data_IF_958453316059
#
_entry.id   IF_958453316059
#
_cell.length_a   1.000
_cell.length_b   1.000
_cell.length_c   1.000
_cell.angle_alpha   90.00
_cell.angle_beta   90.00
_cell.angle_gamma   90.00
#
_symmetry.space_group_name_H-M   'P 1'
#
loop_
_entity.id
_entity.type
_entity.pdbx_description
1 polymer ?
#
# COMPACT_ATOMS: atom_id res chain seq x y z
N UNK A 1 -8.50 15.13 -23.13
CA UNK A 1 -7.50 15.63 -22.62
C UNK A 1 -7.71 16.11 -20.89
N UNK A 2 -9.03 16.63 -20.83
CA UNK A 2 -9.90 17.35 -19.84
C UNK A 2 -9.83 16.25 -18.87
N UNK A 3 -10.05 14.94 -19.06
CA UNK A 3 -10.08 13.71 -17.75
C UNK A 3 -8.64 14.03 -17.16
N UNK A 4 -7.64 13.78 -17.84
CA UNK A 4 -6.22 13.44 -17.82
C UNK A 4 -5.72 14.98 -16.75
N UNK A 5 -6.12 15.46 -16.88
CA UNK A 5 -6.20 17.13 -16.08
C UNK A 5 -6.83 17.08 -14.43
N UNK A 6 -7.77 16.03 -14.62
CA UNK A 6 -8.65 15.91 -13.30
C UNK A 6 -9.64 14.64 -13.13
N UNK A 7 -8.72 14.04 -13.15
CA UNK A 7 -9.63 12.25 -13.17
C UNK A 7 -10.78 12.26 -12.01
N UNK A 8 -9.33 12.64 -10.88
CA UNK A 8 -10.59 12.47 -9.31
C UNK A 8 -12.00 13.30 -9.43
N UNK A 9 -11.43 14.56 -10.04
CA UNK A 9 -12.92 15.40 -10.19
C UNK A 9 -14.00 14.78 -10.24
N UNK A 10 -14.19 13.84 -11.56
CA UNK A 10 -14.72 13.51 -12.92
C UNK A 10 -15.22 11.93 -11.60
N UNK A 11 -14.45 11.02 -11.07
CA UNK A 11 -14.60 10.04 -9.92
C UNK A 11 -15.52 10.46 -9.38
N UNK A 12 -15.63 11.85 -8.69
CA UNK A 12 -16.15 11.77 -7.10
C UNK A 12 -17.68 12.35 -7.89
N UNK A 13 -17.45 13.05 -9.30
CA UNK A 13 -18.65 13.51 -9.83
C UNK A 13 -19.65 12.39 -10.14
N UNK A 14 -19.32 11.38 -10.55
CA UNK A 14 -20.01 10.52 -11.13
C UNK A 14 -20.46 9.77 -9.44
N UNK A 15 -19.69 9.64 -8.61
CA UNK A 15 -20.01 8.99 -6.99
C UNK A 15 -21.38 9.62 -6.07
N UNK A 16 -21.12 11.28 -6.67
CA UNK A 16 -22.20 12.08 -6.33
C UNK A 16 -23.91 11.60 -6.93
N UNK A 17 -23.70 11.58 -8.40
CA UNK A 17 -24.75 11.41 -9.13
C UNK A 17 -25.30 10.13 -8.61
N UNK A 18 -24.37 9.26 -8.78
CA UNK A 18 -24.70 7.51 -8.60
C UNK A 18 -25.32 7.51 -6.75
N UNK A 19 -25.12 8.64 -6.00
CA UNK A 19 -25.64 8.65 -4.39
C UNK A 19 -27.29 9.20 -4.67
N UNK A 20 -27.49 10.13 -5.12
CA UNK A 20 -29.09 11.05 -5.69
C UNK A 20 -30.08 10.18 -6.76
N UNK A 21 -28.43 8.96 -7.60
CA UNK A 21 -29.74 8.41 -8.40
C UNK A 21 -31.13 7.50 -8.24
N UNK A 22 -32.29 7.20 -8.08
CA UNK A 22 -33.03 6.59 -7.91
C UNK A 22 -33.39 5.00 -8.62
N UNK A 23 -33.02 5.38 -9.99
CA UNK A 23 -33.31 4.22 -10.95
C UNK A 23 -32.37 3.69 -10.95
N UNK A 24 -32.69 1.60 -10.65
CA UNK A 24 -32.24 0.82 -10.81
C UNK A 24 -31.25 0.75 -12.12
N UNK A 25 -31.53 0.68 -12.56
CA UNK A 25 -30.61 0.10 -14.10
C UNK A 25 -29.23 1.46 -13.91
N UNK A 26 -30.18 2.82 -14.04
CA UNK A 26 -28.66 3.53 -14.14
C UNK A 26 -27.94 3.60 -13.03
N UNK A 27 -28.15 3.12 -11.79
CA UNK A 27 -27.34 2.76 -10.53
C UNK A 27 -26.46 1.90 -10.86
N UNK A 28 -26.51 1.01 -11.77
CA UNK A 28 -25.79 0.10 -12.35
C UNK A 28 -24.83 0.53 -12.99
N UNK A 29 -25.07 1.01 -13.96
CA UNK A 29 -24.64 1.57 -14.98
C UNK A 29 -23.12 2.39 -14.29
N UNK A 30 -23.93 3.37 -13.17
CA UNK A 30 -22.77 4.10 -12.51
C UNK A 30 -21.93 3.67 -11.59
N UNK A 31 -22.37 2.41 -11.16
CA UNK A 31 -21.41 1.77 -10.08
C UNK A 31 -20.55 1.05 -11.38
N UNK A 32 -20.53 0.67 -12.36
CA UNK A 32 -20.10 0.62 -13.72
C UNK A 32 -18.75 1.21 -13.70
N UNK A 33 -19.49 2.57 -14.42
CA UNK A 33 -18.35 3.43 -15.06
C UNK A 33 -17.98 3.58 -13.64
N UNK A 34 -18.08 4.18 -12.41
CA UNK A 34 -17.25 4.08 -11.25
C UNK A 34 -15.76 3.18 -11.60
N UNK A 35 -16.30 2.01 -11.24
CA UNK A 35 -15.30 0.72 -11.29
C UNK A 35 -14.43 1.05 -12.76
N UNK A 36 -15.01 1.38 -13.53
CA UNK A 36 -13.50 1.65 -15.34
C UNK A 36 -13.33 2.70 -14.60
N UNK A 37 -13.48 3.97 -13.97
CA UNK A 37 -12.98 5.34 -13.75
C UNK A 37 -11.85 4.84 -12.77
N UNK A 38 -12.09 3.95 -11.52
CA UNK A 38 -11.00 3.73 -10.89
C UNK A 38 -9.92 3.23 -11.40
N UNK A 39 -10.43 1.83 -12.22
CA UNK A 39 -9.17 0.99 -12.57
C UNK A 39 -8.19 1.69 -13.89
N UNK A 40 -9.00 2.84 -14.47
CA UNK A 40 -8.12 4.02 -15.24
C UNK A 40 -7.17 4.46 -14.78
N UNK A 41 -7.65 4.89 -13.27
CA UNK A 41 -6.87 6.37 -12.44
C UNK A 41 -5.93 5.19 -12.38
N UNK A 42 -6.07 4.11 -11.52
CA UNK A 42 -4.79 3.36 -11.10
C UNK A 42 -3.62 2.86 -12.31
N UNK A 43 -4.37 2.85 -13.50
CA UNK A 43 -3.32 2.62 -14.62
C UNK A 43 -2.66 3.77 -14.99
N UNK A 44 -3.10 5.29 -14.46
CA UNK A 44 -3.05 6.39 -15.08
C UNK A 44 -1.68 6.30 -14.02
N UNK A 45 -1.89 6.03 -12.70
CA UNK A 45 -1.08 6.72 -11.86
C UNK A 45 0.04 5.15 -11.98
N UNK A 46 0.08 4.22 -12.09
CA UNK A 46 1.28 2.87 -12.45
C UNK A 46 1.92 3.64 -13.58
N UNK A 47 1.53 4.49 -14.80
CA UNK A 47 2.11 4.96 -15.99
C UNK A 47 2.75 6.22 -15.16
N UNK A 48 2.16 6.72 -14.60
CA UNK A 48 2.85 8.51 -13.75
C UNK A 48 4.41 7.69 -12.87
N UNK A 49 3.95 7.29 -12.18
CA UNK A 49 5.12 6.77 -11.27
C UNK A 49 6.04 5.56 -12.12
N UNK A 50 6.24 5.01 -13.42
CA UNK A 50 7.12 4.71 -14.46
C UNK A 50 7.62 6.09 -15.11
N UNK A 51 7.11 6.89 -15.51
CA UNK A 51 7.87 7.90 -16.13
C UNK A 51 8.62 9.09 -14.79
N UNK A 52 7.96 9.02 -13.85
CA UNK A 52 8.96 9.44 -12.94
C UNK A 52 10.31 8.62 -12.64
N UNK A 53 10.00 7.18 -12.62
CA UNK A 53 11.31 6.35 -11.83
C UNK A 53 12.17 6.75 -13.30
N UNK A 54 11.55 6.63 -14.65
CA UNK A 54 12.48 6.99 -15.50
C UNK A 54 13.17 8.15 -15.49
N UNK A 55 12.80 9.13 -15.45
CA UNK A 55 13.12 10.75 -15.53
C UNK A 55 14.05 10.88 -14.12
N UNK A 56 13.44 10.00 -13.23
CA UNK A 56 14.77 9.77 -11.42
C UNK A 56 16.12 9.57 -12.08
N UNK A 57 16.01 8.71 -12.91
CA UNK A 57 17.56 7.93 -13.37
C UNK A 57 17.99 8.63 -14.23
N UNK A 58 17.22 9.62 -15.26
CA UNK A 58 17.99 10.32 -16.57
C UNK A 58 17.14 12.11 -16.42
N UNK A 59 18.09 12.13 -15.36
CA UNK A 59 17.56 13.79 -15.23
C UNK A 59 17.44 14.86 -16.07
N UNK A 60 18.14 14.30 -17.26
CA UNK A 60 17.89 15.50 -19.04
C UNK A 60 17.08 14.95 -20.06
N UNK A 61 16.43 13.81 -19.45
CA UNK A 61 15.61 13.40 -20.49
C UNK A 61 14.38 14.49 -20.92
N UNK A 62 14.28 14.94 -21.87
CA UNK A 62 13.55 15.48 -23.02
C UNK A 62 11.86 15.01 -23.32
N UNK A 63 11.34 15.76 -24.09
CA UNK A 63 10.18 15.27 -24.83
C UNK A 63 10.50 14.13 -25.77
N UNK A 64 11.02 14.13 -26.38
CA UNK A 64 11.48 13.12 -27.44
C UNK A 64 11.99 11.87 -26.65
N UNK A 65 12.69 12.02 -25.85
CA UNK A 65 13.04 11.15 -25.46
C UNK A 65 11.34 10.16 -24.50
N UNK A 66 10.49 11.20 -23.90
CA UNK A 66 9.46 10.49 -23.82
C UNK A 66 8.40 9.98 -24.87
N UNK A 67 8.53 10.84 -25.45
CA UNK A 67 8.02 10.58 -26.97
C UNK A 67 8.84 8.62 -27.74
N UNK A 68 10.02 8.69 -27.38
CA UNK A 68 10.48 7.42 -27.47
C UNK A 68 10.48 6.29 -26.71
N UNK A 69 9.78 6.68 -25.28
CA UNK A 69 9.24 5.81 -24.51
C UNK A 69 7.89 5.41 -24.85
N UNK A 70 7.29 5.82 -25.58
CA UNK A 70 5.81 5.30 -25.54
C UNK A 70 5.97 4.57 -26.69
N UNK A 71 6.86 5.13 -28.19
CA UNK A 71 7.08 3.99 -29.13
C UNK A 71 7.87 2.98 -28.56
N UNK A 72 8.52 2.21 -27.68
CA UNK A 72 8.88 1.38 -27.33
C UNK A 72 8.57 0.38 -26.80
N UNK A 73 7.12 0.87 -26.09
CA UNK A 73 5.96 -0.15 -25.78
C UNK A 73 4.91 -1.13 -26.77
N UNK A 74 4.90 -1.99 -26.15
CA UNK A 74 4.15 -3.72 -27.06
C UNK A 74 2.62 -3.29 -26.90
N UNK A 75 2.28 -1.75 -26.43
CA UNK A 75 0.90 -1.20 -26.32
C UNK A 75 1.10 -0.33 -27.91
N UNK A 76 1.80 0.42 -28.24
CA UNK A 76 2.61 1.14 -29.58
C UNK A 76 2.58 0.13 -30.89
N UNK A 77 3.37 -0.55 -30.42
CA UNK A 77 3.51 -1.66 -31.65
C UNK A 77 1.98 -2.33 -32.12
N UNK A 78 0.94 -2.32 -31.09
CA UNK A 78 -0.37 -3.08 -31.50
C UNK A 78 -1.10 -2.20 -31.83
N UNK A 79 -1.29 -1.02 -32.01
CA UNK A 79 -2.09 0.48 -32.12
C UNK A 79 -2.61 0.54 -33.34
N UNK A 80 -3.20 0.98 -33.50
CA UNK A 80 -3.80 2.08 -34.97
C UNK A 80 -2.49 3.42 -34.72
N UNK A 81 -3.17 3.95 -36.18
CA UNK A 81 -2.09 5.43 -36.21
C UNK A 81 -2.68 6.48 -34.97
N UNK A 82 -4.30 6.37 -35.09
CA UNK A 82 -4.80 7.28 -33.81
C UNK A 82 -4.35 7.00 -32.53
N UNK A 83 -4.64 5.81 -32.31
CA UNK A 83 -3.92 5.21 -31.24
C UNK A 83 -2.59 5.61 -30.47
N UNK A 84 -1.47 5.16 -31.67
CA UNK A 84 -0.47 5.49 -31.35
C UNK A 84 0.02 7.32 -30.68
N UNK A 85 -0.71 7.81 -31.82
CA UNK A 85 -0.64 9.61 -30.98
C UNK A 85 -1.26 9.19 -30.00
N UNK A 86 -2.39 9.14 -29.66
CA UNK A 86 -2.61 9.30 -28.64
C UNK A 86 -2.28 8.49 -27.22
N UNK A 87 -1.23 7.44 -27.95
CA UNK A 87 -0.57 7.02 -26.45
C UNK A 87 0.37 7.98 -26.00
N UNK A 88 1.67 8.44 -27.15
CA UNK A 88 2.52 9.77 -27.46
C UNK A 88 1.96 10.76 -26.62
N UNK A 89 0.56 11.70 -26.75
CA UNK A 89 0.20 12.77 -26.17
C UNK A 89 0.31 12.29 -24.85
N UNK A 90 -0.29 11.07 -23.82
CA UNK A 90 -0.70 10.98 -22.93
C UNK A 90 0.68 10.74 -22.20
N UNK A 91 1.71 10.29 -22.45
CA UNK A 91 3.24 10.23 -22.07
C UNK A 91 3.68 11.45 -21.87
N UNK A 92 3.38 12.23 -23.09
CA UNK A 92 4.33 13.82 -22.77
C UNK A 92 3.77 14.72 -22.01
N UNK A 93 1.89 14.02 -22.05
CA UNK A 93 1.26 14.76 -20.92
C UNK A 93 1.40 14.74 -19.14
N UNK A 94 1.78 13.28 -19.10
CA UNK A 94 2.14 12.85 -17.83
C UNK A 94 3.65 13.62 -17.58
N UNK A 95 4.14 13.71 -18.13
CA UNK A 95 5.81 14.07 -18.38
C UNK A 95 5.77 15.86 -18.02
N UNK A 96 4.44 16.65 -18.72
CA UNK A 96 4.13 17.54 -18.24
C UNK A 96 3.69 17.78 -16.86
N UNK A 97 2.90 17.38 -16.61
CA UNK A 97 2.08 16.73 -15.27
C UNK A 97 3.25 16.86 -13.55
N UNK A 98 4.27 16.18 -14.40
CA UNK A 98 5.60 16.36 -13.05
C UNK A 98 6.35 16.77 -12.80
N UNK A 99 6.39 18.05 -13.65
CA UNK A 99 6.57 19.25 -13.55
C UNK A 99 6.29 20.52 -12.00
N UNK A 100 5.00 19.71 -11.39
CA UNK A 100 4.32 20.23 -10.52
C UNK A 100 5.01 19.79 -9.27
N UNK A 101 6.00 18.47 -9.25
CA UNK A 101 6.83 18.05 -8.29
C UNK A 101 8.49 18.99 -8.67
N UNK A 102 9.29 18.90 -7.24
CA UNK A 102 10.16 19.18 -7.07
C UNK A 102 11.44 18.25 -7.71
N UNK A 103 12.12 18.73 -9.05
CA UNK A 103 12.53 18.26 -9.91
C UNK A 103 14.09 17.23 -9.42
N UNK A 104 14.42 17.61 -8.08
CA UNK A 104 15.70 17.12 -7.54
C UNK A 104 15.35 15.68 -6.71
N UNK A 105 14.08 15.88 -6.10
CA UNK A 105 13.44 14.77 -5.63
C UNK A 105 12.65 13.47 -6.71
N UNK A 106 12.93 13.71 -7.97
CA UNK A 106 12.69 12.95 -8.91
C UNK A 106 12.69 11.33 -8.98
N UNK A 107 14.24 11.00 -8.63
CA UNK A 107 14.61 9.73 -8.02
C UNK A 107 13.92 9.07 -6.80
N UNK A 108 13.96 9.94 -6.12
CA UNK A 108 13.48 9.35 -4.95
C UNK A 108 11.90 9.06 -5.18
N UNK A 109 10.66 9.74 -5.89
CA UNK A 109 9.28 10.07 -5.81
C UNK A 109 9.52 8.63 -6.61
N UNK A 110 10.17 8.59 -7.93
CA UNK A 110 10.35 7.30 -8.67
C UNK A 110 10.19 5.97 -7.48
N UNK A 111 10.57 5.82 -6.35
CA UNK A 111 11.01 4.43 -5.85
C UNK A 111 9.84 3.94 -5.21
N UNK A 112 9.11 5.28 -4.73
CA UNK A 112 7.46 5.35 -4.17
C UNK A 112 6.30 4.73 -4.54
N UNK A 113 6.84 4.37 -5.53
CA UNK A 113 5.41 3.56 -7.25
C UNK A 113 4.09 4.30 -6.40
N UNK A 114 4.11 5.89 -6.19
CA UNK A 114 2.98 6.51 -5.85
C UNK A 114 2.82 7.49 -7.16
N UNK A 115 1.58 7.75 -7.51
CA UNK A 115 1.21 9.01 -9.20
C UNK A 115 1.40 10.05 -8.49
N UNK A 116 1.47 11.22 -9.07
CA UNK A 116 2.06 12.64 -9.16
C UNK A 116 1.26 13.20 -8.15
N UNK A 117 -0.71 12.83 -8.30
CA UNK A 117 -1.46 13.24 -7.19
C UNK A 117 -1.42 13.05 -5.22
N UNK A 118 -0.54 11.32 -5.41
CA UNK A 118 -0.53 10.81 -4.06
C UNK A 118 0.97 11.56 -3.73
N UNK A 119 2.27 11.65 -4.65
CA UNK A 119 3.20 12.55 -4.28
C UNK A 119 2.82 13.69 -3.52
N UNK A 120 2.39 14.43 -4.38
CA UNK A 120 1.60 16.07 -3.47
C UNK A 120 0.84 15.78 -2.37
N UNK A 121 0.09 14.90 -2.41
CA UNK A 121 -0.58 14.69 -0.83
C UNK A 121 0.11 14.22 0.28
N UNK A 122 1.54 13.63 0.14
CA UNK A 122 2.64 13.16 0.92
C UNK A 122 2.82 14.04 1.18
N UNK A 123 3.68 15.20 0.35
CA UNK A 123 4.44 16.73 0.61
C UNK A 123 3.56 17.20 1.43
N UNK A 124 2.47 18.14 1.57
CA UNK A 124 1.53 18.35 1.85
C UNK A 124 1.36 17.97 3.53
N UNK A 125 1.09 16.75 3.59
CA UNK A 125 1.06 15.82 4.91
C UNK A 125 2.19 16.01 5.37
N UNK A 126 3.50 16.10 4.92
CA UNK A 126 4.73 15.54 6.03
C UNK A 126 4.75 17.28 6.19
N UNK A 127 4.32 18.18 5.70
CA UNK A 127 4.41 19.60 6.21
C UNK A 127 4.11 19.67 7.49
N UNK A 128 2.66 19.19 7.42
CA UNK A 128 1.84 19.55 8.50
C UNK A 128 1.80 18.43 9.69
N UNK A 129 2.55 17.34 9.19
CA UNK A 129 2.74 16.11 9.97
C UNK A 129 3.99 15.53 10.88
N UNK A 130 5.11 16.43 10.33
CA UNK A 130 6.60 16.21 10.43
C UNK A 130 7.24 15.70 11.87
N UNK A 131 6.70 17.46 12.72
CA UNK A 131 6.63 17.13 14.28
C UNK A 131 6.37 15.99 15.04
N UNK A 132 4.97 15.51 14.48
CA UNK A 132 4.25 14.45 15.40
C UNK A 132 4.83 13.23 15.25
N UNK A 133 5.45 13.11 13.59
CA UNK A 133 6.55 11.88 13.12
C UNK A 133 7.55 11.81 14.09
N UNK A 134 8.07 13.21 13.83
CA UNK A 134 9.36 13.04 14.75
C UNK A 134 9.87 12.63 15.98
N UNK A 135 7.95 13.03 16.67
CA UNK A 135 8.05 12.14 18.15
C UNK A 135 7.97 11.05 18.26
N UNK A 136 7.67 9.96 17.10
CA UNK A 136 7.39 8.80 17.31
C UNK A 136 8.58 7.83 17.81
N UNK A 137 8.14 7.09 18.72
CA UNK A 137 9.27 5.74 19.45
C UNK A 137 8.96 5.19 19.10
N UNK A 138 8.15 4.34 18.21
CA UNK A 138 7.66 2.72 17.92
C UNK A 138 6.80 3.02 16.93
N UNK A 139 7.02 1.73 15.88
CA UNK A 139 5.92 1.29 15.03
C UNK A 139 4.35 2.04 15.13
N UNK A 140 3.87 1.34 16.30
CA UNK A 140 2.55 1.75 16.84
C UNK A 140 2.45 3.49 16.64
N UNK A 141 3.22 3.81 17.00
CA UNK A 141 3.22 5.58 17.06
C UNK A 141 2.65 6.38 15.81
N UNK A 142 3.78 5.45 14.84
CA UNK A 142 3.95 5.64 13.70
C UNK A 142 2.90 5.81 12.24
N UNK A 143 2.23 4.00 13.10
CA UNK A 143 1.27 3.91 12.10
C UNK A 143 0.04 4.94 12.51
N UNK A 144 0.09 5.75 14.23
CA UNK A 144 -1.14 6.08 14.25
C UNK A 144 -0.80 7.44 13.53
N UNK A 145 0.40 8.08 13.42
CA UNK A 145 0.50 9.34 12.56
C UNK A 145 0.35 9.08 11.28
N UNK A 146 0.47 8.43 10.90
CA UNK A 146 0.29 8.12 9.25
C UNK A 146 -0.69 7.80 8.73
N UNK A 147 -1.91 7.21 10.21
CA UNK A 147 -3.32 6.52 9.28
C UNK A 147 -4.00 7.19 8.53
N UNK A 148 -4.08 8.53 9.34
CA UNK A 148 -5.11 9.36 8.38
C UNK A 148 -4.61 9.73 7.08
N UNK A 149 -3.24 9.96 6.73
CA UNK A 149 -2.81 9.93 5.19
C UNK A 149 -3.18 8.13 4.37
N UNK A 150 -3.17 7.46 5.21
CA UNK A 150 -3.59 6.01 4.45
C UNK A 150 -4.71 6.10 3.99
N UNK A 151 -5.61 6.54 4.96
CA UNK A 151 -7.02 6.49 4.72
C UNK A 151 -7.12 7.48 3.44
N UNK A 152 -6.41 8.24 3.68
CA UNK A 152 -6.48 9.54 2.37
C UNK A 152 -6.37 8.89 0.79
N UNK A 153 -5.14 8.41 0.98
CA UNK A 153 -4.86 7.41 0.01
C UNK A 153 -5.23 6.64 -0.80
N UNK A 154 -6.40 6.02 0.31
CA UNK A 154 -7.04 4.72 0.27
C UNK A 154 -8.26 4.71 -0.21
N UNK A 155 -9.18 5.98 -0.75
CA UNK A 155 -10.21 5.78 -0.96
C UNK A 155 -10.90 5.26 -1.46
N UNK A 156 -12.27 4.29 -1.40
CA UNK A 156 -12.89 2.95 -1.59
C UNK A 156 -12.30 1.71 -1.44
N UNK A 157 -11.00 1.66 -0.65
CA UNK A 157 -10.49 0.45 -0.11
C UNK A 157 -11.75 -0.30 1.01
N UNK A 158 -10.96 -1.57 1.53
CA UNK A 158 -11.98 -1.96 2.50
C UNK A 158 -11.64 -1.45 3.51
N UNK A 159 -10.58 -0.63 3.79
CA UNK A 159 -10.24 0.38 4.65
C UNK A 159 -11.18 1.26 5.10
N UNK A 160 -12.58 1.72 4.62
CA UNK A 160 -13.04 2.27 4.74
C UNK A 160 -14.52 1.73 5.16
N UNK A 161 -14.43 0.26 4.96
CA UNK A 161 -15.52 -0.63 4.85
C UNK A 161 -16.03 -1.17 6.56
N UNK A 162 -15.34 -0.76 6.94
CA UNK A 162 -15.46 -1.65 8.38
C UNK A 162 -15.83 -0.46 9.29
N UNK A 163 -16.76 -0.50 10.15
CA UNK A 163 -17.34 0.58 10.61
C UNK A 163 -17.45 0.66 12.78
N UNK A 164 -17.32 1.24 13.56
CA UNK A 164 -17.12 2.68 13.16
C UNK A 164 -15.72 2.81 12.50
N UNK A 165 -15.06 3.91 12.29
CA UNK A 165 -13.97 4.29 11.24
C UNK A 165 -12.80 3.71 11.96
N UNK A 166 -12.46 4.24 13.47
CA UNK A 166 -11.45 3.74 14.02
C UNK A 166 -11.50 2.41 14.47
N UNK A 167 -12.43 1.66 14.13
CA UNK A 167 -12.01 -0.18 14.20
C UNK A 167 -10.86 -0.42 13.27
N UNK A 168 -10.58 0.39 12.02
CA UNK A 168 -9.52 0.30 10.93
C UNK A 168 -8.57 0.57 11.73
N UNK A 169 -8.19 1.06 12.25
CA UNK A 169 -7.00 1.64 12.98
C UNK A 169 -6.56 0.46 14.24
N UNK A 170 -7.61 -0.27 14.31
CA UNK A 170 -7.59 -0.72 15.33
C UNK A 170 -7.12 -2.12 15.35
N UNK A 171 -7.51 -2.46 13.98
CA UNK A 171 -7.12 -4.15 13.40
C UNK A 171 -5.78 -3.55 12.93
N UNK A 172 -5.49 -2.99 12.12
CA UNK A 172 -4.04 -2.31 11.83
C UNK A 172 -3.00 -2.32 12.86
N UNK A 173 -3.19 -1.47 14.03
CA UNK A 173 -2.33 -1.91 15.33
C UNK A 173 -2.33 -3.68 15.67
N UNK A 174 -3.05 -4.20 15.67
CA UNK A 174 -3.14 -5.58 15.87
C UNK A 174 -2.60 -6.31 15.21
N UNK A 175 -2.62 -6.08 13.98
CA UNK A 175 -1.80 -6.79 13.14
C UNK A 175 -0.42 -6.31 12.87
N UNK A 176 0.03 -5.06 12.99
CA UNK A 176 1.51 -5.30 13.44
C UNK A 176 1.96 -5.81 14.57
N UNK A 177 1.24 -6.20 15.42
CA UNK A 177 1.28 -7.38 16.39
C UNK A 177 1.24 -8.43 16.75
N UNK A 178 1.28 -9.05 15.57
CA UNK A 178 1.42 -10.48 14.60
C UNK A 178 0.30 -11.32 15.66
N UNK A 179 -1.19 -10.30 15.29
CA UNK A 179 -2.59 -11.32 16.14
C UNK A 179 -2.79 -11.65 14.57
N UNK A 180 -3.44 -12.90 14.81
CA UNK A 180 -4.13 -13.53 13.94
C UNK A 180 -5.51 -13.47 13.35
N UNK A 181 -5.78 -13.91 12.61
CA UNK A 181 -7.16 -13.35 11.51
C UNK A 181 -8.57 -13.89 12.47
N UNK A 182 -8.50 -14.71 13.26
CA UNK A 182 -9.31 -15.30 14.25
C UNK A 182 -9.40 -14.31 15.28
N UNK A 183 -8.35 -13.63 15.82
CA UNK A 183 -8.05 -12.68 17.14
C UNK A 183 -8.94 -11.66 16.44
N UNK A 184 -8.59 -11.14 15.69
CA UNK A 184 -9.02 -9.73 14.98
C UNK A 184 -10.52 -9.85 14.64
N UNK A 185 -10.96 -10.72 13.77
CA UNK A 185 -12.40 -11.09 14.07
C UNK A 185 -13.45 -11.13 15.47
N UNK A 186 -12.72 -11.64 16.30
CA UNK A 186 -13.21 -11.81 17.48
C UNK A 186 -13.23 -10.01 18.13
N UNK A 187 -12.16 -9.15 18.48
CA UNK A 187 -11.76 -7.92 18.11
C UNK A 187 -12.71 -7.28 17.96
N UNK A 188 -13.19 -6.94 16.57
CA UNK A 188 -14.52 -6.32 15.66
C UNK A 188 -15.81 -6.75 16.41
N UNK A 189 -16.21 -7.74 16.32
CA UNK A 189 -17.39 -8.66 16.90
C UNK A 189 -17.33 -7.98 18.45
N UNK A 190 -16.64 -8.16 19.86
CA UNK A 190 -16.62 -7.62 20.81
C UNK A 190 -16.55 -6.26 20.84
N UNK A 191 -16.04 -5.10 19.80
CA UNK A 191 -16.15 -4.04 20.11
C UNK A 191 -17.82 -3.36 18.95
N UNK A 192 -18.67 -4.09 18.78
CA UNK A 192 -19.35 -4.32 17.85
C UNK A 192 -19.34 -3.54 16.43
N UNK A 193 -18.74 -3.86 15.72
CA UNK A 193 -17.79 -3.33 14.15
C UNK A 193 -18.77 -3.73 13.25
N UNK A 194 -19.18 -3.54 12.39
CA UNK A 194 -19.56 -3.90 11.10
C UNK A 194 -19.46 -3.73 9.90
N UNK A 195 -19.53 -4.36 8.44
CA UNK A 195 -19.27 -3.85 7.33
C UNK A 195 -20.44 -3.57 6.35
N UNK A 196 -19.47 -2.22 5.98
CA UNK A 196 -20.56 -1.42 5.30
C UNK A 196 -20.47 -1.47 3.78
N UNK A 197 -21.84 -2.27 3.50
CA UNK A 197 -22.04 -2.78 1.90
C UNK A 197 -23.20 -1.77 1.60
N UNK A 198 -22.52 -0.46 0.95
CA UNK A 198 -23.29 0.77 0.39
C UNK A 198 -24.38 1.00 2.20
N UNK A 199 -25.50 1.26 1.85
CA UNK A 199 -26.57 1.63 2.79
C UNK A 199 -26.61 0.53 4.14
N UNK A 200 -26.15 -1.05 3.46
CA UNK A 200 -26.77 -2.01 4.67
C UNK A 200 -25.59 -2.27 5.22
N UNK A 201 -25.66 -2.48 6.63
CA UNK A 201 -24.37 -2.53 7.70
C UNK A 201 -24.80 -4.21 7.89
N UNK A 202 -23.96 -5.14 7.45
CA UNK A 202 -23.63 -6.62 7.55
C UNK A 202 -22.41 -6.80 8.60
N UNK A 203 -22.27 -8.22 9.18
CA UNK A 203 -21.34 -8.66 10.16
C UNK A 203 -20.22 -8.76 9.42
N UNK A 204 -19.25 -8.98 10.26
CA UNK A 204 -17.55 -8.45 9.34
C UNK A 204 -17.50 -10.63 9.11
N UNK A 205 -17.31 -11.14 8.43
CA UNK A 205 -16.85 -12.05 8.25
C UNK A 205 -15.20 -12.09 8.33
N UNK A 206 -14.87 -13.22 8.47
CA UNK A 206 -13.48 -13.47 8.03
C UNK A 206 -12.70 -13.47 6.83
N UNK A 207 -13.17 -13.50 5.89
CA UNK A 207 -13.13 -13.24 4.45
C UNK A 207 -12.88 -11.81 4.29
N UNK A 208 -13.68 -10.80 5.30
CA UNK A 208 -13.15 -9.43 5.15
C UNK A 208 -11.95 -8.91 6.23
N UNK A 209 -11.94 -9.46 7.12
CA UNK A 209 -10.56 -9.74 7.89
C UNK A 209 -9.20 -10.44 7.13
N UNK A 210 -9.35 -11.20 6.42
CA UNK A 210 -8.57 -11.41 4.90
C UNK A 210 -8.14 -10.37 4.14
N UNK A 211 -9.01 -10.45 3.51
CA UNK A 211 -9.12 -9.11 2.64
C UNK A 211 -8.53 -7.42 3.31
N UNK A 212 -9.20 -7.17 4.16
CA UNK A 212 -8.63 -6.28 5.40
C UNK A 212 -7.08 -6.30 5.35
N UNK A 213 -6.60 -7.38 5.90
CA UNK A 213 -5.27 -7.71 5.85
C UNK A 213 -4.35 -7.99 4.97
N UNK A 214 -4.50 -8.69 4.35
CA UNK A 214 -3.47 -9.02 2.71
C UNK A 214 -3.89 -8.15 2.08
N UNK A 215 -5.10 -7.30 1.30
CA UNK A 215 -5.09 -6.60 0.18
C UNK A 215 -4.95 -5.38 0.21
N UNK A 216 -5.52 -5.04 1.96
CA UNK A 216 -5.59 -3.77 2.28
C UNK A 216 -3.80 -3.16 3.02
N UNK A 217 -3.57 -3.53 4.31
CA UNK A 217 -2.65 -3.61 4.90
C UNK A 217 -1.42 -3.90 4.51
N UNK A 218 -1.54 -5.20 3.58
CA UNK A 218 -0.23 -6.13 3.16
C UNK A 218 0.21 -5.56 1.75
N UNK A 219 -0.74 -5.40 0.87
CA UNK A 219 -0.29 -4.40 -0.16
C UNK A 219 -0.46 -3.00 -0.04
N UNK A 220 -1.73 -2.37 -0.19
CA UNK A 220 -1.99 -0.79 -0.34
C UNK A 220 -1.61 -0.27 1.04
N UNK A 221 -1.60 -0.42 1.95
CA UNK A 221 -1.11 0.39 3.23
C UNK A 221 0.50 0.47 2.98
N UNK A 222 1.08 -0.89 3.44
CA UNK A 222 2.26 -0.90 2.80
C UNK A 222 3.04 -0.37 2.03
N UNK A 223 2.61 -0.12 0.83
CA UNK A 223 2.79 1.32 0.08
C UNK A 223 3.14 2.52 0.39
N UNK A 224 1.70 2.99 1.01
CA UNK A 224 2.01 3.90 1.22
C UNK A 224 2.95 4.76 1.96
N UNK A 225 2.87 3.77 3.11
CA UNK A 225 4.25 4.24 4.24
C UNK A 225 5.44 4.08 3.57
N UNK A 226 5.45 2.90 3.00
CA UNK A 226 6.98 2.79 1.94
C UNK A 226 7.24 4.32 1.51
N UNK A 227 6.25 4.99 0.83
CA UNK A 227 6.16 5.80 -0.05
C UNK A 227 6.78 7.16 0.31
N UNK A 228 6.55 7.41 1.87
CA UNK A 228 6.61 8.32 3.00
C UNK A 228 7.88 8.55 3.40
N UNK A 229 8.28 6.93 4.09
CA UNK A 229 9.52 6.77 3.94
C UNK A 229 11.08 7.03 2.79
N UNK A 230 10.22 6.62 1.90
CA UNK A 230 10.95 7.41 0.49
C UNK A 230 11.07 8.40 0.41
N UNK A 231 10.26 9.28 0.52
CA UNK A 231 10.46 11.29 0.32
C UNK A 231 11.14 11.52 1.11
N UNK A 232 11.30 11.20 2.60
CA UNK A 232 12.08 11.29 3.81
C UNK A 232 13.31 10.83 3.48
N UNK A 233 13.78 10.05 3.27
CA UNK A 233 14.92 9.57 2.57
C UNK A 233 15.70 10.48 1.55
N UNK A 234 14.86 10.67 0.96
CA UNK A 234 15.38 11.51 -0.54
C UNK A 234 15.46 13.32 -0.04
N UNK A 235 14.87 13.45 0.90
CA UNK A 235 14.91 14.77 1.37
C UNK A 235 15.53 15.04 2.44
N UNK A 236 16.39 13.43 2.78
CA UNK A 236 17.69 13.67 3.96
C UNK A 236 17.18 14.44 5.44
N UNK A 237 15.81 13.83 5.74
CA UNK A 237 15.12 14.04 6.89
C UNK A 237 14.39 13.10 7.30
N UNK A 238 14.88 13.55 9.09
CA UNK A 238 13.82 12.61 10.37
C UNK A 238 14.28 10.90 9.58
N UNK A 239 15.62 10.73 9.50
CA UNK A 239 16.41 9.37 9.67
C UNK A 239 15.65 8.28 10.53
N UNK A 240 15.46 8.57 11.90
CA UNK A 240 14.93 8.02 12.56
C UNK A 240 13.15 7.34 12.07
N UNK A 241 12.62 8.01 12.01
CA UNK A 241 10.90 8.34 11.16
C UNK A 241 11.11 7.26 10.22
N UNK A 242 12.20 7.04 9.45
CA UNK A 242 12.56 6.88 8.02
C UNK A 242 13.04 4.74 8.59
N UNK A 243 13.55 4.84 9.63
CA UNK A 243 14.20 3.49 9.56
C UNK A 243 12.31 3.03 10.34
N UNK A 244 11.23 3.77 11.42
CA UNK A 244 10.20 3.47 12.23
C UNK A 244 9.64 3.35 10.80
N UNK A 245 9.53 3.54 10.25
CA UNK A 245 8.60 3.28 9.10
C UNK A 245 8.82 2.39 8.42
N UNK A 246 9.94 2.04 7.80
CA UNK A 246 10.59 0.56 7.10
C UNK A 246 10.04 -0.35 7.61
N UNK A 247 9.77 -0.25 9.11
CA UNK A 247 9.80 -1.30 10.56
C UNK A 247 8.13 -1.46 10.05
N UNK A 248 7.60 -0.58 10.22
CA UNK A 248 6.19 -0.58 10.02
C UNK A 248 5.80 -0.82 8.43
N UNK A 249 6.52 -0.35 7.52
CA UNK A 249 5.85 -1.52 6.42
C UNK A 249 6.33 -2.62 6.35
N UNK A 250 7.24 -3.23 6.80
CA UNK A 250 7.38 -4.70 6.96
C UNK A 250 6.31 -5.32 8.04
N UNK A 251 5.62 -4.60 8.73
CA UNK A 251 5.11 -5.39 9.53
C UNK A 251 3.65 -5.19 9.37
N UNK A 252 3.25 -4.08 8.53
CA UNK A 252 1.92 -4.34 7.46
C UNK A 252 1.65 -4.83 6.73
N UNK A 253 3.16 -5.35 6.36
CA UNK A 253 3.26 -6.08 4.53
C UNK A 253 2.70 -7.53 5.30
N UNK A 254 3.69 -8.40 6.12
CA UNK A 254 3.43 -10.02 6.86
C UNK A 254 2.77 -10.02 8.24
N UNK A 255 2.35 -9.10 8.69
CA UNK A 255 1.68 -9.37 10.08
C UNK A 255 2.49 -9.75 10.56
N UNK A 256 3.22 -9.71 10.71
CA UNK A 256 4.28 -9.97 12.07
C UNK A 256 4.89 -9.12 13.01
N UNK A 257 5.24 -9.27 14.47
CA UNK A 257 5.49 -8.22 15.39
C UNK A 257 7.01 -7.81 15.55
N UNK A 258 8.25 -8.62 15.07
CA UNK A 258 9.51 -8.60 14.78
C UNK A 258 10.27 -9.11 14.01
N UNK A 259 11.43 -8.15 13.84
CA UNK A 259 12.42 -8.04 12.66
C UNK A 259 12.97 -9.89 12.25
N UNK A 260 13.36 -10.89 13.43
CA UNK A 260 12.66 -12.26 13.03
C UNK A 260 12.22 -13.18 12.48
N UNK A 261 10.67 -12.93 13.30
CA UNK A 261 9.88 -13.31 12.30
C UNK A 261 9.42 -12.74 10.75
N UNK A 262 9.71 -11.52 10.39
CA UNK A 262 10.05 -10.95 9.64
C UNK A 262 11.04 -11.38 8.26
N UNK A 263 12.09 -11.83 8.97
CA UNK A 263 13.63 -12.64 8.19
C UNK A 263 13.19 -13.99 8.57
N UNK A 264 12.77 -14.76 9.24
CA UNK A 264 12.20 -16.05 8.71
C UNK A 264 11.19 -16.10 7.66
N UNK A 265 10.28 -15.46 7.46
CA UNK A 265 9.04 -15.44 6.75
C UNK A 265 9.71 -15.29 5.31
N UNK A 266 10.81 -15.05 5.01
CA UNK A 266 11.71 -15.33 3.23
C UNK A 266 11.79 -16.68 3.26
N UNK A 267 11.68 -17.22 4.19
CA UNK A 267 11.97 -18.77 3.85
C UNK A 267 11.09 -19.80 3.87
N UNK A 268 10.44 -19.55 5.26
CA UNK A 268 8.74 -19.97 5.55
C UNK A 268 7.66 -19.09 5.33
N UNK A 269 6.90 -18.92 3.86
CA UNK A 269 5.65 -17.77 3.84
C UNK A 269 4.44 -18.14 4.10
N UNK A 270 4.43 -18.42 5.44
CA UNK A 270 3.27 -18.66 6.86
C UNK A 270 3.56 -18.16 7.19
N UNK A 271 3.08 -16.88 8.22
CA UNK A 271 2.86 -16.09 9.39
C UNK A 271 2.57 -16.59 10.59
N UNK A 272 1.98 -17.95 10.39
CA UNK A 272 1.71 -18.70 11.67
C UNK A 272 2.91 -19.64 11.95
N UNK A 273 3.50 -20.44 11.13
CA UNK A 273 4.47 -21.19 10.74
C UNK A 273 5.61 -20.86 11.49
N UNK A 274 6.09 -19.44 10.95
CA UNK A 274 7.28 -18.28 11.47
C UNK A 274 6.94 -17.91 12.98
N UNK A 275 5.66 -17.73 13.28
CA UNK A 275 5.64 -17.72 14.77
C UNK A 275 6.20 -18.70 15.93
N UNK A 276 5.32 -19.82 15.02
CA UNK A 276 5.86 -21.14 16.27
C UNK A 276 7.13 -21.26 16.07
N UNK A 277 7.87 -21.09 15.05
CA UNK A 277 9.54 -21.03 14.53
C UNK A 277 10.19 -20.34 15.99
N UNK A 278 9.91 -18.66 15.84
CA UNK A 278 10.41 -17.90 16.52
C UNK A 278 9.91 -18.04 18.20
N UNK A 279 8.66 -18.49 18.65
CA UNK A 279 8.69 -18.96 19.84
C UNK A 279 9.68 -19.92 20.24
N UNK A 280 9.63 -21.07 19.45
CA UNK A 280 10.36 -22.21 19.99
C UNK A 280 12.28 -21.93 20.01
N UNK A 281 12.93 -21.35 18.82
CA UNK A 281 13.95 -20.62 19.06
C UNK A 281 14.42 -19.81 20.05
N UNK A 282 13.71 -18.84 20.62
CA UNK A 282 13.23 -17.70 21.81
C UNK A 282 13.88 -18.71 22.96
N UNK A 283 13.36 -19.55 22.81
CA UNK A 283 13.32 -20.52 24.35
C UNK A 283 15.20 -21.22 24.67
N UNK A 284 15.72 -20.96 23.22
CA UNK A 284 16.91 -21.40 23.38
C UNK A 284 18.01 -20.49 23.02
N UNK A 285 17.56 -19.73 22.57
CA UNK A 285 18.82 -18.37 22.26
C UNK A 285 18.01 -17.29 22.80
N UNK A 286 18.22 -17.00 24.32
CA UNK A 286 16.87 -15.59 24.77
C UNK A 286 18.21 -14.66 24.96
N UNK A 287 19.27 -14.55 23.68
CA UNK A 287 20.11 -13.30 24.15
C UNK A 287 20.21 -12.98 22.94
N UNK A 288 18.55 -13.02 22.09
CA UNK A 288 18.16 -12.23 21.11
C UNK A 288 18.10 -13.60 19.46
N UNK A 289 17.27 -13.86 18.70
CA UNK A 289 17.20 -14.46 17.54
C UNK A 289 18.23 -14.09 16.13
N UNK A 290 19.31 -14.35 16.21
CA UNK A 290 20.35 -14.35 15.40
C UNK A 290 20.05 -15.14 14.27
N UNK A 291 20.27 -14.46 12.84
CA UNK A 291 20.53 -15.70 11.74
C UNK A 291 21.88 -17.02 12.12
N UNK A 292 22.60 -16.23 12.28
CA UNK A 292 23.33 -17.62 13.16
C UNK A 292 22.79 -18.74 14.14
N UNK A 293 21.53 -18.05 15.18
CA UNK A 293 20.62 -19.00 15.90
C UNK A 293 19.75 -19.81 15.19
N UNK A 294 19.08 -19.39 14.02
CA UNK A 294 17.90 -20.19 13.07
C UNK A 294 19.33 -21.04 12.53
N UNK A 295 20.45 -21.02 11.88
CA UNK A 295 21.86 -21.68 11.26
C UNK A 295 21.75 -22.83 12.23
N UNK A 296 22.24 -21.95 13.54
CA UNK A 296 22.56 -23.02 14.65
C UNK A 296 20.91 -23.56 15.24
N UNK A 297 20.26 -23.66 14.85
CA UNK A 297 18.39 -24.36 15.52
C UNK A 297 18.30 -25.63 14.38
N UNK A 298 18.47 -25.33 13.00
CA UNK A 298 18.11 -26.26 12.08
C UNK A 298 17.51 -27.42 12.44
N UNK A 299 18.07 -28.94 13.28
CA UNK A 299 17.33 -29.41 13.87
C UNK A 299 16.27 -29.55 14.40
N UNK A 300 16.05 -28.24 15.99
CA UNK A 300 14.79 -27.53 16.14
C UNK A 300 13.93 -27.46 15.16
N UNK A 301 14.20 -26.17 14.37
CA UNK A 301 13.43 -25.50 12.94
C UNK A 301 12.28 -27.06 12.30
N UNK A 302 13.45 -28.29 11.84
CA UNK A 302 13.02 -29.35 10.77
C UNK A 302 11.68 -29.93 11.98
N UNK A 303 12.00 -30.08 13.45
CA UNK A 303 10.91 -30.60 14.39
C UNK A 303 9.50 -29.62 14.51
N UNK A 304 9.68 -28.72 14.44
CA UNK A 304 8.72 -27.37 14.27
C UNK A 304 8.08 -27.66 12.93
N UNK A 305 8.17 -28.23 12.16
CA UNK A 305 8.11 -27.90 10.95
C UNK A 305 7.66 -29.43 10.56
N UNK A 306 7.81 -30.10 11.13
CA UNK A 306 6.95 -31.64 10.97
C UNK A 306 6.11 -31.55 11.76
N UNK A 307 5.49 -30.31 12.61
CA UNK A 307 4.18 -30.63 13.45
C UNK A 307 2.92 -29.96 12.07
N UNK A 308 3.36 -29.51 10.95
CA UNK A 308 2.52 -29.10 9.95
C UNK A 308 2.35 -30.04 8.65
N UNK A 309 1.83 -29.58 7.64
CA UNK A 309 1.70 -30.38 6.51
C UNK A 309 2.68 -30.78 6.31
N UNK A 310 3.31 -31.97 5.67
CA UNK A 310 4.15 -31.89 4.70
C UNK A 310 5.03 -31.18 3.60
N UNK A 311 4.04 -30.25 3.10
CA UNK A 311 4.64 -28.60 2.39
C UNK A 311 5.56 -28.47 3.22
N UNK A 312 4.94 -27.94 4.01
CA UNK A 312 6.40 -26.83 5.22
C UNK A 312 7.60 -27.77 5.68
N UNK A 313 7.39 -29.01 5.34
CA UNK A 313 8.60 -29.96 5.83
C UNK A 313 9.43 -30.61 4.59
N UNK A 314 9.37 -29.66 3.14
CA UNK A 314 10.34 -29.73 2.43
C UNK A 314 11.33 -28.52 1.66
#
# INVERSE_FOLDING_TARGET
>A
MDFLSNAHSWLQRAIDLRAVEKDKYRKRAFDSLIFEMNSRIDRLRALESYIIAYVGDDQDADVADIEGLAKETLAYSLATEDEQNSLIALFVHIFDKMKALDVKFYKGYGRSLLGIDQLLLVEEWLDNNQFDLGLSESCEDALRVVWTLVMQLSQGSIGHKIMPEALSLGIASRWIDGQSYSALLEYVKLSKGYYQAGKQKRAVTIDNIIEFCDKFLGYEAMLYVGGVADILEVKGMLDDSVILLRGLQSRLKYGLDSDIEIGLYGNYPDREVVKMIATEISKVSPMGLTQESINGNQPLIISVLARFPSYFSR
#
